data_IF_389009982497
#
_entry.id   IF_389009982497
#
_cell.length_a   1.000
_cell.length_b   1.000
_cell.length_c   1.000
_cell.angle_alpha   90.00
_cell.angle_beta   90.00
_cell.angle_gamma   90.00
#
_symmetry.space_group_name_H-M   'P 1'
#
loop_
_entity.id
_entity.type
_entity.pdbx_description
1 polymer ?
#
# COMPACT_ATOMS: atom_id res chain seq x y z
N UNK A 1 -18.16 74.29 1.67
CA UNK A 1 -19.17 73.87 0.78
C UNK A 1 -18.47 72.98 -0.07
N UNK A 2 -18.68 71.97 0.01
CA UNK A 2 -18.24 70.42 -0.88
C UNK A 2 -18.69 69.94 -2.14
N UNK A 3 -17.46 70.31 -2.95
CA UNK A 3 -18.42 69.50 -4.54
C UNK A 3 -17.57 68.03 -4.12
N UNK A 4 -18.52 66.85 -4.28
CA UNK A 4 -18.52 65.51 -4.65
C UNK A 4 -18.43 65.46 -6.11
N UNK A 5 -17.48 64.90 -6.85
CA UNK A 5 -17.04 64.51 -8.47
C UNK A 5 -17.03 62.95 -8.11
N UNK A 6 -18.41 62.69 -8.52
CA UNK A 6 -18.73 61.20 -9.61
C UNK A 6 -17.56 60.63 -10.51
N UNK A 7 -17.00 59.63 -10.43
CA UNK A 7 -16.35 59.11 -11.81
C UNK A 7 -16.90 58.05 -12.17
N UNK A 8 -17.36 57.68 -13.32
CA UNK A 8 -18.46 56.84 -14.37
C UNK A 8 -17.17 55.90 -14.52
N UNK A 9 -17.60 54.24 -14.39
CA UNK A 9 -16.41 53.43 -14.64
C UNK A 9 -16.90 52.90 -16.03
N UNK A 10 -16.19 52.41 -17.07
CA UNK A 10 -15.91 52.06 -17.70
C UNK A 10 -15.69 50.40 -17.50
N UNK A 11 -17.01 50.27 -18.95
CA UNK A 11 -17.35 48.39 -18.73
C UNK A 11 -16.22 48.13 -20.21
N UNK A 12 -15.44 46.58 -19.65
CA UNK A 12 -15.41 46.15 -20.86
C UNK A 12 -15.85 44.51 -21.20
N UNK A 13 -16.55 44.51 -22.53
CA UNK A 13 -16.93 43.95 -23.10
C UNK A 13 -15.66 42.71 -24.33
N UNK A 14 -16.06 41.74 -24.16
CA UNK A 14 -15.34 40.78 -24.86
C UNK A 14 -14.86 40.09 -23.95
N UNK A 15 -14.75 38.63 -23.80
CA UNK A 15 -14.38 37.76 -25.19
C UNK A 15 -15.50 36.30 -25.16
N UNK A 16 -16.10 36.23 -26.15
CA UNK A 16 -16.71 34.52 -26.79
C UNK A 16 -16.23 33.85 -27.54
N UNK A 17 -15.06 33.24 -26.75
CA UNK A 17 -14.29 31.70 -27.41
C UNK A 17 -15.12 30.96 -27.31
N UNK A 18 -15.82 30.10 -28.64
CA UNK A 18 -16.12 28.68 -29.22
C UNK A 18 -15.46 27.57 -28.47
N UNK A 19 -15.70 26.45 -27.84
CA UNK A 19 -15.32 25.49 -27.52
C UNK A 19 -15.83 24.25 -28.07
N UNK A 20 -15.52 24.09 -29.73
CA UNK A 20 -15.89 22.32 -30.05
C UNK A 20 -15.62 21.12 -28.77
N UNK A 21 -16.92 20.38 -29.07
CA UNK A 21 -16.86 19.08 -28.51
C UNK A 21 -16.21 18.53 -30.02
N UNK A 22 -15.56 17.50 -29.67
CA UNK A 22 -15.85 16.01 -29.56
C UNK A 22 -15.30 15.05 -29.15
N UNK A 23 -14.97 13.96 -28.59
CA UNK A 23 -14.72 12.71 -28.04
C UNK A 23 -15.41 12.26 -26.57
N UNK A 24 -16.49 11.65 -27.25
CA UNK A 24 -17.92 10.97 -26.13
C UNK A 24 -17.34 9.74 -26.81
N UNK A 25 -17.26 9.27 -28.01
CA UNK A 25 -17.01 7.85 -28.15
C UNK A 25 -15.89 7.09 -27.73
N UNK A 26 -15.08 7.68 -27.05
CA UNK A 26 -13.78 6.87 -27.08
C UNK A 26 -13.72 6.01 -25.24
N UNK A 27 -14.25 6.64 -24.68
CA UNK A 27 -14.32 5.95 -23.20
C UNK A 27 -15.03 4.75 -22.91
N UNK A 28 -16.08 4.46 -23.85
CA UNK A 28 -16.87 3.14 -23.38
C UNK A 28 -15.79 1.73 -23.77
N UNK A 29 -15.36 1.86 -24.78
CA UNK A 29 -14.44 0.79 -25.48
C UNK A 29 -13.56 0.08 -24.24
N UNK A 30 -13.03 1.64 -23.16
CA UNK A 30 -11.92 1.14 -22.11
C UNK A 30 -12.74 0.43 -21.29
N UNK A 31 -13.72 1.03 -21.05
CA UNK A 31 -14.65 0.00 -19.59
C UNK A 31 -14.77 -1.34 -19.97
N UNK A 32 -15.65 -1.66 -21.28
CA UNK A 32 -15.48 -2.93 -21.24
C UNK A 32 -14.18 -3.59 -21.74
N UNK A 33 -13.02 -3.55 -21.80
CA UNK A 33 -11.93 -3.99 -21.94
C UNK A 33 -11.59 -4.55 -20.46
N UNK A 34 -11.60 -3.56 -19.55
CA UNK A 34 -11.43 -3.56 -17.75
C UNK A 34 -12.03 -4.63 -17.17
N UNK A 35 -13.86 -4.66 -17.36
CA UNK A 35 -14.41 -5.67 -16.97
C UNK A 35 -14.25 -6.97 -17.63
N UNK A 36 -13.58 -7.10 -19.14
CA UNK A 36 -13.17 -8.55 -19.37
C UNK A 36 -12.07 -9.29 -18.74
N UNK A 37 -10.97 -8.46 -18.84
CA UNK A 37 -9.74 -8.42 -17.94
C UNK A 37 -10.10 -9.16 -16.39
N UNK A 38 -10.68 -8.15 -15.34
CA UNK A 38 -11.38 -8.61 -14.33
C UNK A 38 -12.28 -10.09 -13.96
N UNK A 39 -13.30 -10.43 -15.51
CA UNK A 39 -13.74 -11.57 -15.20
C UNK A 39 -12.54 -12.45 -15.66
N UNK A 40 -11.67 -12.38 -16.47
CA UNK A 40 -10.28 -13.55 -16.91
C UNK A 40 -9.53 -13.87 -15.32
N UNK A 41 -9.42 -12.78 -14.98
CA UNK A 41 -8.79 -12.82 -13.45
C UNK A 41 -8.80 -13.73 -12.23
N UNK A 42 -10.76 -13.53 -12.01
CA UNK A 42 -11.62 -14.31 -11.19
C UNK A 42 -12.02 -15.63 -11.94
N UNK A 43 -12.33 -15.60 -12.59
CA UNK A 43 -12.12 -17.48 -13.25
C UNK A 43 -10.70 -17.87 -13.33
N UNK A 44 -9.90 -17.65 -13.31
CA UNK A 44 -8.12 -17.96 -13.32
C UNK A 44 -7.94 -18.37 -12.01
N UNK A 45 -8.52 -17.80 -10.92
CA UNK A 45 -8.50 -17.79 -9.67
C UNK A 45 -9.71 -18.84 -9.43
N UNK A 46 -10.43 -19.18 -9.42
CA UNK A 46 -11.99 -19.92 -9.13
C UNK A 46 -10.65 -21.56 -9.80
N UNK A 47 -10.35 -21.66 -10.76
CA UNK A 47 -9.94 -22.54 -11.63
C UNK A 47 -8.83 -23.41 -10.82
N UNK A 48 -7.54 -22.74 -10.34
CA UNK A 48 -6.72 -23.30 -9.12
C UNK A 48 -7.03 -23.69 -7.95
N UNK A 49 -8.12 -23.04 -7.45
CA UNK A 49 -8.49 -23.49 -5.97
C UNK A 49 -8.97 -24.65 -6.30
N UNK A 50 -9.79 -25.18 -7.44
CA UNK A 50 -10.57 -26.62 -7.15
C UNK A 50 -9.40 -27.87 -7.30
N UNK A 51 -7.76 -27.07 -7.86
CA UNK A 51 -7.10 -28.33 -8.34
C UNK A 51 -6.33 -29.00 -6.48
N UNK A 52 -6.31 -28.48 -5.89
CA UNK A 52 -5.98 -28.33 -4.27
C UNK A 52 -6.34 -29.51 -3.36
N UNK A 53 -8.10 -29.39 -3.97
CA UNK A 53 -9.11 -30.41 -2.95
C UNK A 53 -8.91 -31.76 -3.99
N UNK A 54 -8.77 -31.59 -4.93
CA UNK A 54 -8.88 -33.04 -5.77
C UNK A 54 -8.32 -34.11 -5.49
N UNK A 55 -6.68 -33.75 -4.88
CA UNK A 55 -5.55 -34.84 -4.65
C UNK A 55 -5.88 -35.19 -2.90
N UNK A 56 -6.78 -34.57 -2.05
CA UNK A 56 -6.70 -35.46 -0.84
C UNK A 56 -7.79 -36.42 -0.65
N UNK A 57 -7.72 -37.76 -2.04
CA UNK A 57 -8.48 -38.93 -1.62
C UNK A 57 -8.02 -39.64 -1.49
N UNK A 58 -8.95 -40.24 -0.17
CA UNK A 58 -9.08 -41.38 0.81
C UNK A 58 -8.84 -42.91 -0.35
N UNK A 59 -7.76 -43.96 1.04
CA UNK A 59 -8.07 -45.64 0.44
C UNK A 59 -7.68 -46.10 1.66
N UNK A 60 -7.56 -47.35 2.08
CA UNK A 60 -8.78 -48.05 3.04
C UNK A 60 -7.85 -48.50 4.43
N UNK A 61 -8.41 -49.52 5.17
CA UNK A 61 -7.68 -50.17 6.27
C UNK A 61 -7.96 -51.41 5.63
N UNK A 62 -6.84 -52.67 6.41
CA UNK A 62 -6.90 -53.82 6.33
C UNK A 62 -5.57 -54.58 5.73
N UNK A 63 -4.58 -55.40 7.02
CA UNK A 63 -4.80 -56.71 7.71
C UNK A 63 -3.64 -57.07 8.39
N UNK A 64 -3.78 -57.03 9.49
CA UNK A 64 -2.16 -57.96 10.26
C UNK A 64 -2.10 -59.37 9.31
N UNK A 65 -0.90 -60.14 8.83
CA UNK A 65 -0.94 -61.38 9.97
C UNK A 65 0.42 -61.72 11.02
N UNK A 66 0.72 -62.35 11.63
CA UNK A 66 1.74 -62.92 11.94
C UNK A 66 2.91 -62.72 12.86
N UNK A 67 4.35 -63.43 13.68
CA UNK A 67 5.37 -62.83 13.69
C UNK A 67 6.35 -64.30 13.47
N UNK A 68 7.84 -63.74 13.46
CA UNK A 68 8.83 -64.47 13.95
C UNK A 68 9.89 -64.27 12.94
N UNK A 69 11.26 -64.80 13.03
CA UNK A 69 11.97 -64.44 14.41
C UNK A 69 13.44 -64.10 13.69
N UNK A 70 14.49 -63.08 14.60
CA UNK A 70 15.99 -63.18 14.00
C UNK A 70 16.51 -62.60 13.57
N UNK A 71 18.01 -61.97 13.38
CA UNK A 71 18.98 -61.25 14.54
C UNK A 71 19.41 -60.34 13.86
N UNK A 72 20.07 -59.43 15.02
CA UNK A 72 21.37 -58.96 15.10
C UNK A 72 21.08 -57.39 15.27
N UNK A 73 21.98 -57.31 16.23
CA UNK A 73 22.22 -56.23 16.89
C UNK A 73 23.25 -54.89 16.57
N UNK A 74 22.44 -54.49 15.40
CA UNK A 74 23.47 -53.08 14.65
C UNK A 74 23.83 -52.15 15.31
N UNK A 75 24.69 -51.72 16.27
CA UNK A 75 24.84 -50.31 16.52
C UNK A 75 24.61 -49.30 16.46
N UNK A 76 23.86 -48.21 16.93
CA UNK A 76 22.79 -47.23 16.40
C UNK A 76 24.27 -45.91 16.56
N UNK A 77 24.64 -45.51 15.11
CA UNK A 77 25.60 -44.42 14.80
C UNK A 77 24.97 -43.30 15.37
N UNK A 78 25.66 -42.59 16.14
CA UNK A 78 25.01 -41.58 16.53
C UNK A 78 24.52 -40.17 15.45
N UNK A 79 23.09 -39.97 15.50
CA UNK A 79 22.74 -38.80 15.10
C UNK A 79 23.85 -37.41 15.02
N UNK A 80 24.27 -36.99 14.07
CA UNK A 80 24.57 -35.36 14.01
C UNK A 80 23.09 -34.75 15.12
N UNK A 81 24.03 -34.02 15.66
CA UNK A 81 23.28 -32.96 16.37
C UNK A 81 22.30 -31.93 15.91
N UNK A 82 21.25 -31.56 16.12
CA UNK A 82 20.33 -30.75 15.23
C UNK A 82 20.79 -29.72 14.90
N UNK A 83 21.11 -29.15 13.48
CA UNK A 83 21.65 -28.09 13.60
C UNK A 83 21.08 -27.11 14.12
N UNK A 84 21.71 -26.43 14.88
CA UNK A 84 20.50 -24.88 15.41
C UNK A 84 19.64 -23.96 14.68
N UNK A 85 18.60 -23.92 15.05
CA UNK A 85 17.25 -23.16 14.02
C UNK A 85 18.06 -21.75 14.50
N UNK A 86 18.20 -21.29 12.87
CA UNK A 86 18.48 -19.69 12.95
C UNK A 86 17.57 -19.17 14.21
N UNK A 87 17.98 -18.04 14.64
CA UNK A 87 17.41 -17.21 15.83
C UNK A 87 16.07 -16.90 15.09
N UNK A 88 15.06 -16.96 15.51
CA UNK A 88 13.49 -16.56 15.79
C UNK A 88 13.88 -15.13 16.13
N UNK A 89 13.27 -14.25 15.24
CA UNK A 89 13.78 -12.50 15.46
C UNK A 89 12.45 -12.39 16.56
N UNK A 90 12.31 -12.19 17.63
CA UNK A 90 11.40 -12.41 18.43
C UNK A 90 10.85 -10.96 19.19
N UNK A 91 11.14 -9.64 18.20
CA UNK A 91 10.81 -8.30 18.37
C UNK A 91 9.73 -7.96 17.84
N UNK A 92 8.76 -7.11 18.33
CA UNK A 92 7.65 -6.50 17.05
C UNK A 92 8.25 -6.04 15.83
N UNK A 93 7.23 -6.04 14.85
CA UNK A 93 8.20 -5.74 14.10
C UNK A 93 8.54 -4.45 13.72
N UNK A 94 9.16 -3.88 12.93
CA UNK A 94 9.89 -2.82 12.74
C UNK A 94 10.37 -2.26 10.98
N UNK A 95 10.23 -1.12 10.54
CA UNK A 95 10.72 -1.24 9.39
C UNK A 95 11.53 -0.02 9.65
N UNK A 96 12.65 -0.14 8.49
CA UNK A 96 14.10 0.51 8.07
C UNK A 96 13.29 0.93 6.24
N UNK A 97 13.26 2.26 6.14
CA UNK A 97 12.93 2.89 4.79
C UNK A 97 14.00 3.05 4.34
N UNK A 98 14.09 3.05 2.72
CA UNK A 98 15.12 3.73 1.53
C UNK A 98 13.87 4.32 0.72
N UNK A 99 14.39 5.45 0.28
CA UNK A 99 13.22 6.19 -0.64
C UNK A 99 14.16 6.84 -1.68
N UNK A 100 13.76 6.65 -3.01
CA UNK A 100 14.20 6.93 -4.31
C UNK A 100 13.22 7.49 -4.94
N UNK A 101 13.88 8.60 -5.54
CA UNK A 101 12.79 9.25 -6.56
C UNK A 101 12.95 8.65 -8.10
N UNK A 102 11.52 8.29 -8.85
CA UNK A 102 11.93 8.16 -9.45
C UNK A 102 11.35 8.37 -10.80
N UNK A 103 10.22 9.89 -10.66
CA UNK A 103 9.95 10.91 -11.52
C UNK A 103 9.46 11.74 -10.88
N UNK A 104 9.09 12.87 -11.82
CA UNK A 104 8.66 14.69 -11.27
C UNK A 104 7.86 14.52 -9.66
N UNK A 105 6.94 13.37 -9.66
CA UNK A 105 5.85 13.37 -8.21
C UNK A 105 6.03 11.71 -8.11
N UNK A 106 6.80 10.72 -8.07
CA UNK A 106 7.28 9.66 -7.60
C UNK A 106 8.31 9.14 -7.56
N UNK A 107 7.93 8.51 -6.14
CA UNK A 107 9.44 7.83 -5.05
C UNK A 107 8.56 5.95 -5.22
N UNK A 108 10.05 5.56 -5.49
CA UNK A 108 10.11 4.37 -4.70
C UNK A 108 10.53 4.40 -3.30
N UNK A 109 9.97 3.18 -2.55
CA UNK A 109 10.16 3.51 -1.14
C UNK A 109 10.36 1.72 -1.04
N UNK A 110 10.99 1.62 -0.33
CA UNK A 110 11.72 0.25 -0.21
C UNK A 110 12.19 -0.36 1.26
N UNK A 111 11.33 -1.13 2.22
CA UNK A 111 11.01 -1.33 3.07
C UNK A 111 11.98 -2.40 3.45
N UNK A 112 12.17 -2.56 4.71
CA UNK A 112 13.34 -3.45 5.13
C UNK A 112 12.70 -3.66 6.57
N UNK A 113 12.06 -5.22 6.45
CA UNK A 113 11.51 -5.22 7.35
C UNK A 113 12.28 -6.48 8.96
N UNK A 114 11.61 -6.29 10.55
CA UNK A 114 12.72 -6.87 11.26
C UNK A 114 11.50 -7.58 12.61
N UNK A 115 11.61 -8.60 12.93
CA UNK A 115 11.10 -9.19 13.62
C UNK A 115 9.30 -9.52 13.36
N UNK A 116 8.65 -9.73 14.02
CA UNK A 116 6.96 -10.52 13.83
C UNK A 116 6.05 -9.43 13.90
N UNK A 117 5.37 -9.77 12.56
CA UNK A 117 3.82 -9.22 12.49
C UNK A 117 2.98 -9.62 13.89
N UNK A 118 2.52 -8.49 14.13
CA UNK A 118 1.48 -8.66 15.35
C UNK A 118 -0.02 -8.95 14.79
N UNK A 119 -0.61 -9.66 15.40
CA UNK A 119 -1.90 -10.63 14.93
C UNK A 119 -3.05 -9.32 15.08
N UNK A 120 -4.00 -9.13 14.51
CA UNK A 120 -4.91 -7.91 14.18
C UNK A 120 -4.41 -6.56 14.22
N UNK A 121 -3.00 -6.39 13.23
CA UNK A 121 -2.25 -5.24 13.03
C UNK A 121 -2.42 -5.00 11.51
N UNK A 122 -2.41 -4.16 10.57
CA UNK A 122 -2.13 -4.10 9.64
C UNK A 122 -1.01 -2.79 9.31
N UNK A 123 0.19 -3.09 8.51
CA UNK A 123 1.10 -1.75 7.96
C UNK A 123 1.00 -0.88 7.19
N UNK A 124 0.98 0.54 7.33
CA UNK A 124 0.44 1.44 6.34
C UNK A 124 2.00 2.34 6.43
N UNK A 125 2.01 2.13 5.10
CA UNK A 125 2.88 3.64 5.24
C UNK A 125 2.20 4.44 4.62
N UNK A 126 2.52 6.09 5.59
CA UNK A 126 1.68 7.05 5.69
C UNK A 126 2.65 7.97 5.04
N UNK A 127 2.27 9.07 4.00
CA UNK A 127 2.93 10.04 3.58
C UNK A 127 2.60 11.43 4.58
N UNK A 128 3.62 11.91 5.46
CA UNK A 128 3.42 13.43 5.90
C UNK A 128 3.78 14.75 4.51
N UNK A 129 2.89 15.45 4.21
CA UNK A 129 3.22 16.44 4.00
C UNK A 129 3.32 17.69 4.65
N UNK A 130 4.20 18.46 5.09
CA UNK A 130 4.40 19.80 5.88
C UNK A 130 4.43 20.74 5.18
N UNK A 131 3.41 21.79 5.25
CA UNK A 131 3.24 22.63 4.38
C UNK A 131 3.50 24.34 5.52
N UNK A 132 4.05 25.02 4.10
CA UNK A 132 4.48 26.60 4.40
C UNK A 132 4.08 27.14 5.91
N UNK A 133 2.78 26.79 6.07
CA UNK A 133 2.15 27.46 7.67
C UNK A 133 2.46 26.40 8.85
N UNK A 134 3.33 25.24 8.69
CA UNK A 134 3.48 24.28 9.86
C UNK A 134 2.28 23.48 9.97
N UNK A 135 1.20 23.19 9.01
CA UNK A 135 0.14 22.52 8.86
C UNK A 135 0.84 21.01 8.33
N UNK A 136 0.76 19.83 8.98
CA UNK A 136 0.99 18.70 8.51
C UNK A 136 -0.47 17.77 7.95
N UNK A 137 -0.42 17.25 7.20
CA UNK A 137 -1.60 16.49 6.58
C UNK A 137 -1.00 15.16 6.43
N UNK A 138 -1.66 13.66 6.49
CA UNK A 138 -1.21 12.38 7.16
C UNK A 138 -1.86 11.93 5.76
N UNK A 139 -1.09 11.92 4.34
CA UNK A 139 -2.11 10.56 3.53
C UNK A 139 -1.72 8.95 3.79
N UNK A 140 -2.36 8.39 4.07
CA UNK A 140 -2.29 6.95 3.73
C UNK A 140 -1.96 6.49 2.17
N UNK A 141 -1.29 5.39 1.71
CA UNK A 141 -0.70 5.74 0.73
C UNK A 141 -0.57 4.01 0.22
N UNK A 142 0.19 2.84 1.06
CA UNK A 142 0.37 1.67 1.11
C UNK A 142 0.08 0.76 2.07
N UNK A 143 -0.53 0.01 1.62
CA UNK A 143 -0.95 -1.50 3.00
C UNK A 143 0.65 -2.55 3.05
N UNK A 144 1.02 -2.58 3.58
CA UNK A 144 2.45 -3.52 3.44
C UNK A 144 1.43 -4.73 4.38
N UNK A 145 2.18 -5.77 4.04
CA UNK A 145 1.86 -7.03 4.10
C UNK A 145 2.91 -7.81 5.08
N UNK A 146 3.93 -6.58 5.78
CA UNK A 146 4.71 -7.60 6.45
C UNK A 146 5.89 -7.74 5.82
N UNK A 147 6.12 -7.95 4.42
CA UNK A 147 7.14 -8.29 3.80
C UNK A 147 7.99 -6.96 3.54
N UNK A 148 9.26 -6.98 2.14
CA UNK A 148 10.09 -6.28 1.86
C UNK A 148 10.14 -5.36 0.35
N UNK A 149 9.36 -5.72 -0.07
CA UNK A 149 8.42 -5.90 -1.54
C UNK A 149 8.59 -4.18 -1.64
N UNK A 150 8.91 -3.55 -2.91
CA UNK A 150 9.70 -1.71 -2.84
C UNK A 150 7.86 -1.44 -3.22
N UNK A 151 7.51 -0.36 -3.47
CA UNK A 151 6.05 0.04 -3.60
C UNK A 151 6.62 1.59 -3.86
N UNK A 152 5.61 2.32 -5.16
CA UNK A 152 5.60 3.47 -5.74
C UNK A 152 4.69 4.48 -4.59
N UNK A 153 5.21 5.63 -4.47
CA UNK A 153 4.38 6.35 -3.69
C UNK A 153 4.07 7.64 -4.16
N UNK A 154 2.95 8.18 -4.88
CA UNK A 154 2.86 9.50 -5.70
C UNK A 154 2.22 10.08 -4.88
N UNK A 155 3.09 11.83 -4.76
CA UNK A 155 2.94 12.80 -4.21
C UNK A 155 2.07 13.78 -4.26
N UNK A 156 1.01 14.32 -3.79
CA UNK A 156 0.57 15.34 -4.05
C UNK A 156 0.78 16.14 -4.77
N UNK A 157 0.27 17.31 -5.98
CA UNK A 157 0.56 18.02 -6.97
C UNK A 157 1.03 19.40 -6.32
N UNK A 158 0.42 19.79 -5.46
CA UNK A 158 0.44 20.96 -4.66
C UNK A 158 1.73 20.69 -3.83
N UNK A 159 1.57 19.13 -3.19
CA UNK A 159 3.16 19.10 -2.06
C UNK A 159 4.29 18.98 -3.02
N UNK A 160 4.36 19.38 -4.35
CA UNK A 160 5.84 19.49 -5.25
C UNK A 160 6.10 20.55 -4.97
N UNK A 161 5.56 21.87 -4.37
CA UNK A 161 6.01 23.14 -4.14
C UNK A 161 7.39 23.21 -3.13
N UNK A 162 7.83 24.61 -3.73
CA UNK A 162 9.24 24.53 -2.58
C UNK A 162 8.71 25.38 -1.52
N UNK A 163 9.25 24.96 -0.43
CA UNK A 163 8.77 25.03 1.14
C UNK A 163 7.95 23.83 1.93
N UNK A 164 7.79 22.99 1.64
CA UNK A 164 6.99 22.06 1.93
C UNK A 164 8.00 20.61 2.02
N UNK A 165 7.67 20.39 2.74
CA UNK A 165 8.49 18.73 3.50
C UNK A 165 7.85 17.76 3.52
N UNK A 166 8.15 16.72 3.14
CA UNK A 166 7.92 15.76 2.32
C UNK A 166 8.22 14.36 3.32
N UNK A 167 7.77 13.39 4.44
CA UNK A 167 8.22 12.47 5.07
C UNK A 167 7.48 11.49 4.65
N UNK A 168 7.74 10.34 4.39
CA UNK A 168 7.16 9.10 4.99
C UNK A 168 7.39 7.99 6.04
N UNK A 169 6.17 7.45 6.73
CA UNK A 169 6.66 6.66 7.63
C UNK A 169 5.31 5.54 8.28
N UNK A 170 6.08 4.06 8.21
CA UNK A 170 4.75 3.19 8.18
C UNK A 170 4.43 3.14 9.70
N UNK A 171 3.03 3.20 10.02
CA UNK A 171 2.61 2.93 10.78
C UNK A 171 1.60 1.62 11.43
N UNK A 172 1.79 0.66 12.51
CA UNK A 172 0.64 0.00 12.68
C UNK A 172 -0.86 0.05 13.24
N UNK A 173 -1.70 -0.06 12.23
CA UNK A 173 -3.47 0.27 12.48
C UNK A 173 -4.54 -0.97 12.86
N UNK A 174 -4.80 -0.62 13.72
CA UNK A 174 -5.68 -2.13 13.88
C UNK A 174 -7.25 -1.50 13.14
N UNK A 175 -8.29 -2.60 13.00
CA UNK A 175 -8.98 -3.07 11.89
C UNK A 175 -9.87 -1.49 11.82
N UNK A 176 -10.29 -0.79 12.50
CA UNK A 176 -10.83 0.18 12.52
C UNK A 176 -10.56 1.78 11.31
N UNK A 177 -8.82 1.68 11.90
CA UNK A 177 -7.80 2.31 11.02
C UNK A 177 -7.58 2.15 9.89
N UNK A 178 -7.79 0.93 9.69
CA UNK A 178 -7.21 0.23 8.27
C UNK A 178 -8.49 0.30 7.57
N UNK A 179 -9.51 0.44 8.07
CA UNK A 179 -10.54 0.47 7.02
C UNK A 179 -10.93 1.91 6.78
N UNK A 180 -10.72 3.46 7.51
CA UNK A 180 -10.06 4.12 7.54
C UNK A 180 -9.59 4.70 6.16
N UNK A 181 -8.33 3.90 6.56
CA UNK A 181 -7.25 4.39 5.74
C UNK A 181 -7.50 3.75 4.26
N UNK A 182 -8.18 2.73 3.86
CA UNK A 182 -8.52 2.50 2.79
C UNK A 182 -9.81 3.24 2.04
N UNK A 183 -10.70 3.21 2.68
CA UNK A 183 -11.85 4.71 2.30
C UNK A 183 -11.19 5.67 1.85
N UNK A 184 -9.77 6.23 2.87
CA UNK A 184 -9.47 7.74 2.17
C UNK A 184 -8.31 7.32 0.90
N UNK A 185 -7.81 6.28 1.02
CA UNK A 185 -7.31 5.95 -0.36
C UNK A 185 -8.18 5.82 -1.53
N UNK A 186 -9.07 5.57 -1.76
CA UNK A 186 -10.57 5.10 -2.48
C UNK A 186 -11.11 6.50 -3.35
N UNK A 187 -11.65 7.51 -1.71
CA UNK A 187 -12.04 8.84 -2.14
C UNK A 187 -10.62 9.69 -2.40
N UNK A 188 -9.41 9.22 -2.65
CA UNK A 188 -8.16 10.55 -2.75
C UNK A 188 -8.03 9.77 -4.76
N UNK A 189 -8.24 8.90 -5.01
CA UNK A 189 -8.42 8.86 -6.32
C UNK A 189 -9.80 9.36 -7.68
N UNK A 190 -10.68 9.82 -6.48
CA UNK A 190 -11.66 11.03 -7.39
C UNK A 190 -11.56 12.14 -6.80
N UNK A 191 -10.99 12.59 -5.72
CA UNK A 191 -11.05 14.24 -5.43
C UNK A 191 -9.49 14.68 -5.22
N UNK A 192 -8.72 14.29 -6.13
CA UNK A 192 -7.81 14.75 -6.41
C UNK A 192 -6.37 14.42 -5.88
N UNK A 193 -6.41 13.74 -4.42
CA UNK A 193 -5.81 13.96 -3.61
C UNK A 193 -6.15 14.79 -2.03
N UNK A 194 -7.47 14.99 -2.04
CA UNK A 194 -7.96 15.98 -0.96
C UNK A 194 -8.00 15.25 0.39
N UNK A 195 -7.60 14.15 0.78
CA UNK A 195 -8.51 13.09 1.86
C UNK A 195 -6.89 12.51 2.67
N UNK A 196 -7.49 12.38 3.86
CA UNK A 196 -6.19 12.58 4.95
C UNK A 196 -6.54 12.60 6.07
N UNK A 197 -5.37 11.93 7.15
CA UNK A 197 -6.02 12.23 7.99
C UNK A 197 -5.36 13.85 8.93
N UNK A 198 -5.98 14.27 9.89
CA UNK A 198 -5.62 15.89 10.45
C UNK A 198 -4.56 15.84 11.13
N UNK A 199 -4.25 14.10 11.81
CA UNK A 199 -3.18 14.02 12.89
C UNK A 199 -2.42 12.65 12.40
N UNK A 200 -1.77 12.49 13.02
CA UNK A 200 -0.47 11.35 13.13
C UNK A 200 -1.81 9.94 13.68
N UNK A 201 -1.97 8.91 13.04
CA UNK A 201 -3.00 7.72 12.98
C UNK A 201 -2.33 6.71 13.93
N UNK A 202 -2.56 6.17 14.30
CA UNK A 202 -1.85 4.64 14.54
C UNK A 202 -0.40 4.70 15.50
N UNK A 203 0.29 3.57 15.32
CA UNK A 203 1.73 3.32 16.67
C UNK A 203 2.50 3.35 15.48
N UNK A 204 3.72 4.68 15.10
CA UNK A 204 4.67 4.39 14.52
C UNK A 204 5.83 3.16 15.00
N UNK A 205 6.35 2.67 13.29
CA UNK A 205 6.97 1.16 13.48
C UNK A 205 8.16 1.47 12.58
N UNK A 206 8.15 2.64 12.10
CA UNK A 206 9.32 2.88 11.19
C UNK A 206 9.94 4.44 12.00
N UNK A 207 11.33 4.84 11.70
CA UNK A 207 11.79 6.11 11.81
C UNK A 207 11.04 7.06 10.37
N UNK A 208 11.23 8.08 10.61
CA UNK A 208 10.53 8.40 9.41
C UNK A 208 11.64 8.46 8.31
N UNK A 209 11.29 8.86 7.07
CA UNK A 209 12.16 8.99 5.56
C UNK A 209 11.60 10.32 5.30
N UNK A 210 12.73 10.85 4.81
CA UNK A 210 12.56 12.12 3.97
C UNK A 210 12.21 11.56 2.20
N UNK A 211 11.33 11.91 1.66
CA UNK A 211 11.04 12.07 0.07
C UNK A 211 11.62 13.01 -0.58
N UNK A 212 12.46 12.63 -1.55
CA UNK A 212 13.40 12.97 -2.57
C UNK A 212 12.51 14.16 -3.32
N UNK A 213 12.20 15.05 -2.87
CA UNK A 213 11.38 16.19 -3.71
C UNK A 213 11.46 17.68 -3.06
N UNK A 214 11.84 18.47 -3.51
CA UNK A 214 12.38 19.94 -2.87
C UNK A 214 13.72 20.26 -2.68
N UNK A 215 14.06 20.89 -3.71
CA UNK A 215 15.39 21.94 -3.96
C UNK A 215 14.76 23.33 -3.34
#
# INVERSE_FOLDING_TARGET
MFVIATTTSPEPSGWRKSVSAPHVGALVGIAGLVVAIVGAVIAYASFRGDEIERKGGALPPASSPSPSPSSAPSSPSPSPPPSPSPPVSTGPLRFTLAAEKVDARTVEVTPTSTGAARNGLTYWFVLAVTWDGGNTDYYPRFALQGGDDPFLVTIPGDAVTVGTTRAGRVYAFDAQQTAAAKDRVERQKTRNGEDFFPEETGTPVSAAVRLPFGG
#
